data_IF_009602286970
#
_entry.id   IF_009602286970
#
_cell.length_a   1.000
_cell.length_b   1.000
_cell.length_c   1.000
_cell.angle_alpha   90.00
_cell.angle_beta   90.00
_cell.angle_gamma   90.00
#
_symmetry.space_group_name_H-M   'P 1'
#
loop_
_entity.id
_entity.type
_entity.pdbx_description
1 polymer ?
#
# COMPACT_ATOMS: atom_id res chain seq x y z
N UNK A 1 11.81 -0.80 -30.95
CA UNK A 1 12.62 -2.14 -31.03
C UNK A 1 13.42 -2.51 -30.20
N UNK A 2 13.49 -1.69 -28.73
CA UNK A 2 14.30 -2.89 -27.77
C UNK A 2 13.06 -3.17 -26.38
N UNK A 3 11.90 -3.41 -27.17
CA UNK A 3 10.68 -4.38 -25.78
C UNK A 3 10.63 -5.40 -25.75
N UNK A 4 11.04 -6.37 -27.05
CA UNK A 4 11.01 -7.65 -27.47
C UNK A 4 11.82 -8.88 -27.01
N UNK A 5 12.73 -7.94 -26.13
CA UNK A 5 13.75 -8.80 -25.72
C UNK A 5 13.44 -9.62 -24.22
N UNK A 6 12.32 -9.88 -23.69
CA UNK A 6 12.21 -10.42 -22.72
C UNK A 6 11.10 -11.14 -22.66
N UNK A 7 11.21 -12.13 -24.25
CA UNK A 7 10.47 -13.27 -24.21
C UNK A 7 10.64 -14.53 -23.30
N UNK A 8 10.40 -15.08 -22.73
CA UNK A 8 10.66 -16.66 -22.14
C UNK A 8 11.83 -17.59 -22.55
N UNK A 9 13.06 -17.16 -21.72
CA UNK A 9 14.10 -18.08 -21.81
C UNK A 9 13.85 -19.11 -20.97
N UNK A 10 12.88 -20.03 -22.15
CA UNK A 10 12.85 -21.51 -22.32
C UNK A 10 14.41 -22.41 -22.13
N UNK A 11 14.79 -22.64 -20.86
CA UNK A 11 15.71 -23.20 -20.96
C UNK A 11 15.37 -24.87 -20.72
N UNK A 12 15.70 -25.52 -21.90
CA UNK A 12 15.70 -27.30 -22.35
C UNK A 12 17.07 -27.73 -21.78
N UNK A 13 16.87 -28.16 -20.74
CA UNK A 13 17.88 -29.42 -20.30
C UNK A 13 17.49 -30.87 -20.44
N UNK A 14 18.50 -31.06 -22.02
CA UNK A 14 18.56 -32.54 -22.25
C UNK A 14 18.96 -33.80 -21.49
N UNK A 15 17.98 -34.37 -21.46
CA UNK A 15 18.78 -35.36 -19.95
C UNK A 15 17.99 -36.84 -21.40
N UNK A 16 18.90 -37.63 -21.61
CA UNK A 16 18.99 -38.34 -22.97
C UNK A 16 17.43 -39.76 -22.60
N UNK A 17 16.67 -39.41 -21.85
CA UNK A 17 15.47 -40.29 -21.55
C UNK A 17 14.48 -39.52 -21.22
N UNK A 18 14.37 -38.25 -20.74
CA UNK A 18 13.11 -37.62 -20.37
C UNK A 18 13.54 -36.21 -21.01
N UNK A 19 12.44 -35.29 -21.34
CA UNK A 19 12.75 -34.08 -21.43
C UNK A 19 11.57 -33.23 -20.54
N UNK A 20 11.87 -32.92 -19.35
CA UNK A 20 11.42 -31.94 -18.48
C UNK A 20 10.96 -31.13 -18.51
N UNK A 21 10.71 -30.34 -19.31
CA UNK A 21 9.62 -28.65 -19.05
C UNK A 21 9.69 -27.98 -17.83
N UNK A 22 10.86 -27.62 -17.42
CA UNK A 22 10.49 -27.02 -15.78
C UNK A 22 9.95 -25.68 -16.54
N UNK A 23 8.46 -25.26 -15.94
CA UNK A 23 8.90 -23.94 -15.83
C UNK A 23 9.41 -23.34 -14.91
N UNK A 24 10.39 -22.37 -15.00
CA UNK A 24 11.07 -21.30 -14.42
C UNK A 24 9.60 -20.87 -13.84
N UNK A 25 9.83 -20.33 -12.33
CA UNK A 25 8.93 -19.25 -12.14
C UNK A 25 8.95 -18.00 -12.57
N UNK A 26 8.03 -17.93 -12.58
CA UNK A 26 8.10 -16.33 -13.53
C UNK A 26 8.32 -15.40 -12.37
N UNK A 27 9.51 -15.05 -12.32
CA UNK A 27 10.35 -13.57 -11.51
C UNK A 27 9.45 -12.69 -11.81
N UNK A 28 8.84 -12.29 -11.02
CA UNK A 28 7.77 -10.74 -11.37
C UNK A 28 8.67 -9.83 -11.69
N UNK A 29 9.24 -9.73 -12.51
CA UNK A 29 9.73 -8.58 -13.07
C UNK A 29 10.01 -7.43 -12.43
N UNK A 30 10.17 -6.65 -11.62
CA UNK A 30 10.43 -5.43 -10.71
C UNK A 30 9.84 -4.46 -11.93
N UNK A 31 9.12 -3.92 -11.47
CA UNK A 31 8.44 -2.93 -12.13
C UNK A 31 9.36 -1.13 -11.68
N UNK A 32 10.50 -1.01 -12.26
CA UNK A 32 11.23 0.22 -11.92
C UNK A 32 10.27 1.53 -11.47
N UNK A 33 9.34 1.63 -12.67
CA UNK A 33 8.37 3.04 -12.53
C UNK A 33 8.06 2.79 -11.10
N UNK A 34 7.47 2.05 -10.34
CA UNK A 34 7.17 1.89 -9.24
C UNK A 34 8.02 1.72 -7.98
N UNK A 35 9.37 1.11 -7.99
CA UNK A 35 10.09 2.13 -7.19
C UNK A 35 10.28 3.61 -7.06
N UNK A 36 10.50 3.65 -8.22
CA UNK A 36 11.13 5.56 -8.36
C UNK A 36 10.15 6.27 -7.75
N UNK A 37 8.73 6.06 -8.10
CA UNK A 37 7.87 6.51 -7.73
C UNK A 37 7.59 7.12 -5.91
N UNK A 38 7.58 5.18 -5.81
CA UNK A 38 7.78 5.38 -4.26
C UNK A 38 9.16 6.14 -3.67
N UNK A 39 10.19 5.75 -4.43
CA UNK A 39 11.06 7.02 -3.76
C UNK A 39 10.79 7.96 -3.56
N UNK A 40 10.20 9.19 -4.72
CA UNK A 40 9.83 10.61 -4.93
C UNK A 40 8.67 10.88 -3.66
N UNK A 41 8.07 9.70 -3.09
CA UNK A 41 7.40 10.44 -2.76
C UNK A 41 7.28 9.98 -0.99
N UNK A 42 8.34 9.15 -0.89
CA UNK A 42 9.38 8.84 0.56
C UNK A 42 10.07 10.41 0.71
N UNK A 43 10.43 10.58 -0.38
CA UNK A 43 11.27 11.97 -0.37
C UNK A 43 10.68 13.29 -0.15
N UNK A 44 9.26 13.36 -0.62
CA UNK A 44 8.85 14.25 -0.52
C UNK A 44 8.06 14.49 0.91
N UNK A 45 7.14 12.84 1.33
CA UNK A 45 7.11 13.00 3.16
C UNK A 45 7.91 13.19 3.39
N UNK A 46 8.95 12.80 3.76
CA UNK A 46 10.59 13.24 4.74
C UNK A 46 10.48 14.73 4.70
N UNK A 47 10.69 15.16 3.44
CA UNK A 47 11.19 16.69 3.41
C UNK A 47 9.85 17.61 4.16
N UNK A 48 8.76 17.79 3.48
CA UNK A 48 7.58 18.39 4.37
C UNK A 48 7.31 17.87 5.96
N UNK A 49 7.68 16.89 6.57
CA UNK A 49 7.49 16.38 7.82
C UNK A 49 8.71 17.30 8.76
N UNK A 50 9.92 17.80 7.89
CA UNK A 50 10.50 18.67 8.14
C UNK A 50 9.82 20.03 8.64
N UNK A 51 9.80 20.56 9.90
CA UNK A 51 9.06 21.56 10.62
C UNK A 51 9.64 22.94 9.79
N UNK A 52 10.81 22.96 9.90
CA UNK A 52 11.76 24.24 8.97
C UNK A 52 10.91 24.51 7.31
N UNK A 53 11.20 23.02 6.81
CA UNK A 53 10.64 23.43 5.41
C UNK A 53 8.99 23.58 4.96
N UNK A 54 8.32 22.68 5.76
CA UNK A 54 6.87 22.68 6.24
C UNK A 54 6.35 23.96 6.65
N UNK A 55 6.66 24.53 7.14
CA UNK A 55 6.31 26.01 7.97
C UNK A 55 6.45 27.41 6.62
N UNK A 56 7.62 26.80 6.36
CA UNK A 56 8.04 27.64 4.92
C UNK A 56 7.26 27.57 3.88
N UNK A 57 6.83 26.55 3.63
CA UNK A 57 6.15 26.64 2.33
C UNK A 57 4.91 25.60 2.52
N UNK A 58 3.82 26.16 2.92
CA UNK A 58 2.36 25.19 3.78
C UNK A 58 1.39 25.09 2.48
N UNK A 59 1.66 25.98 1.20
CA UNK A 59 0.42 25.61 0.67
C UNK A 59 1.81 24.30 -0.81
N UNK A 60 2.64 24.38 -0.25
CA UNK A 60 3.15 22.77 -1.39
C UNK A 60 3.56 21.48 -0.20
N UNK A 61 3.29 21.88 1.08
CA UNK A 61 2.65 20.99 2.22
C UNK A 61 1.22 20.70 1.98
N UNK A 62 0.74 21.43 1.78
CA UNK A 62 -0.95 21.19 2.04
C UNK A 62 -1.19 19.98 0.64
N UNK A 63 -0.33 20.53 -0.66
CA UNK A 63 -0.86 19.89 -1.96
C UNK A 63 0.02 18.29 -2.03
N UNK A 64 1.47 18.66 -1.33
CA UNK A 64 1.99 17.22 -0.99
C UNK A 64 1.05 16.44 -0.58
N UNK A 65 0.54 16.32 0.86
CA UNK A 65 -0.75 15.71 1.91
C UNK A 65 -1.84 15.50 1.24
N UNK A 66 -1.66 16.04 0.02
CA UNK A 66 -3.23 15.88 -0.57
C UNK A 66 -3.35 14.17 -1.03
N UNK A 67 -1.96 14.00 -2.11
CA UNK A 67 -1.95 13.14 -2.94
C UNK A 67 -0.50 11.98 -2.36
N UNK A 68 -0.11 12.52 -1.62
CA UNK A 68 1.37 11.02 -1.54
C UNK A 68 0.50 9.98 -0.76
N UNK A 69 -0.01 9.99 0.66
CA UNK A 69 -0.24 8.60 1.08
C UNK A 69 -1.52 8.31 0.53
N UNK A 70 -2.43 8.60 -0.05
CA UNK A 70 -3.54 8.38 -1.19
C UNK A 70 -2.65 7.57 -2.39
N UNK A 71 -1.42 7.81 -2.91
CA UNK A 71 -0.67 7.62 -3.75
C UNK A 71 -0.52 6.08 -3.41
N UNK A 72 0.34 6.30 -2.14
CA UNK A 72 1.04 5.08 -1.49
C UNK A 72 -0.26 4.08 -1.52
N UNK A 73 -1.27 4.22 -0.87
CA UNK A 73 -2.14 3.19 -0.30
C UNK A 73 -2.72 2.72 -2.11
N UNK A 74 -2.90 3.40 -3.33
CA UNK A 74 -3.10 3.01 -4.50
C UNK A 74 -1.70 1.92 -4.80
N UNK A 75 -1.02 2.24 -4.70
CA UNK A 75 0.42 1.35 -4.93
C UNK A 75 0.69 0.14 -4.16
N UNK A 76 0.16 0.35 -2.90
CA UNK A 76 0.74 -0.77 -2.25
C UNK A 76 -0.64 -1.99 -2.20
N UNK A 77 -2.23 -1.53 -2.79
CA UNK A 77 -3.02 -2.56 -3.18
C UNK A 77 -2.46 -2.38 -4.53
N UNK A 78 -2.39 -2.30 -5.68
CA UNK A 78 -1.63 -2.78 -6.70
C UNK A 78 -0.74 -3.80 -6.60
N UNK A 79 0.08 -3.50 -5.25
CA UNK A 79 1.22 -4.44 -5.60
C UNK A 79 0.76 -5.42 -4.47
N UNK A 80 -0.05 -5.32 -3.86
CA UNK A 80 -1.05 -6.72 -3.16
C UNK A 80 -0.92 -8.10 -4.13
N UNK A 81 -0.14 -9.12 -3.38
CA UNK A 81 0.03 -10.47 -4.06
C UNK A 81 -0.67 -11.64 -3.23
N UNK A 82 -1.39 -12.56 -3.69
CA UNK A 82 -2.41 -13.01 -2.51
C UNK A 82 -2.35 -14.56 -3.21
N UNK A 83 -0.97 -14.72 -4.10
CA UNK A 83 -1.02 -15.80 -4.99
C UNK A 83 0.51 -16.25 -3.74
N UNK A 84 1.02 -16.06 -2.92
CA UNK A 84 1.64 -16.13 -1.82
C UNK A 84 1.26 -17.34 -0.88
N UNK A 85 2.27 -18.22 -0.80
CA UNK A 85 1.77 -19.28 0.48
C UNK A 85 1.83 -18.71 1.75
N UNK A 86 0.87 -18.83 2.19
CA UNK A 86 0.59 -18.32 4.07
C UNK A 86 2.09 -17.72 5.06
N UNK A 87 3.16 -18.75 4.51
CA UNK A 87 3.96 -18.39 5.64
C UNK A 87 4.42 -17.51 5.08
N UNK A 88 4.66 -17.05 4.07
CA UNK A 88 5.19 -16.16 2.74
C UNK A 88 4.25 -14.87 3.35
N UNK A 89 3.43 -14.83 3.20
CA UNK A 89 2.45 -13.47 3.45
C UNK A 89 2.31 -13.29 5.41
N UNK A 90 2.77 -14.23 6.00
CA UNK A 90 3.00 -13.74 7.42
C UNK A 90 4.48 -13.13 7.62
N UNK A 91 5.44 -13.62 7.50
CA UNK A 91 6.54 -13.54 7.41
C UNK A 91 6.53 -11.24 6.45
N UNK A 92 5.97 -11.51 5.41
CA UNK A 92 5.96 -10.51 5.00
C UNK A 92 4.69 -9.16 5.73
N UNK A 93 3.78 -10.03 6.53
CA UNK A 93 2.96 -9.05 7.49
C UNK A 93 3.79 -8.90 8.87
N UNK A 94 4.53 -9.55 9.46
CA UNK A 94 5.63 -9.30 10.56
C UNK A 94 6.68 -8.41 10.76
N UNK A 95 7.04 -8.21 9.09
CA UNK A 95 8.14 -7.99 8.58
C UNK A 95 7.75 -5.81 9.03
N UNK A 96 6.15 -5.91 8.58
CA UNK A 96 5.81 -4.92 8.49
C UNK A 96 5.31 -3.87 9.91
N UNK A 97 4.84 -5.29 10.78
CA UNK A 97 3.91 -5.23 11.91
C UNK A 97 4.76 -4.97 12.90
N UNK A 98 5.64 -5.76 13.47
CA UNK A 98 6.36 -5.42 14.48
C UNK A 98 7.17 -3.93 14.31
N UNK A 99 8.07 -3.41 13.12
CA UNK A 99 8.13 -2.19 13.21
C UNK A 99 6.95 -0.73 13.70
N UNK A 100 5.94 -1.15 13.09
CA UNK A 100 4.97 -0.41 12.98
C UNK A 100 4.55 -0.71 14.84
N UNK A 101 4.07 -1.59 15.54
CA UNK A 101 3.76 -1.86 16.85
C UNK A 101 4.98 -1.40 17.54
N UNK A 102 5.80 -1.38 17.43
CA UNK A 102 7.46 -0.79 18.50
C UNK A 102 7.29 0.65 18.04
N UNK A 103 6.79 0.98 17.00
CA UNK A 103 7.17 2.96 16.61
C UNK A 103 5.74 3.06 17.42
N UNK A 104 4.88 2.67 17.20
CA UNK A 104 3.61 3.26 17.85
C UNK A 104 3.35 3.14 19.55
N UNK A 105 4.06 2.24 19.98
CA UNK A 105 4.32 1.97 21.15
C UNK A 105 5.42 2.94 21.90
N UNK A 106 6.35 3.23 21.00
CA UNK A 106 7.33 3.95 21.73
C UNK A 106 6.75 5.97 21.65
N UNK A 107 5.89 5.93 20.54
CA UNK A 107 5.36 7.19 20.50
C UNK A 107 4.32 7.20 21.49
N UNK A 108 3.40 6.58 21.78
CA UNK A 108 2.35 6.39 22.47
C UNK A 108 3.03 6.64 24.52
N UNK A 109 4.36 5.67 24.71
CA UNK A 109 4.63 6.27 25.74
C UNK A 109 5.42 7.70 25.69
N UNK A 110 6.08 8.19 25.09
CA UNK A 110 6.56 9.25 24.41
C UNK A 110 6.02 10.84 25.12
N UNK A 111 4.33 9.96 24.15
CA UNK A 111 3.26 11.19 23.92
C UNK A 111 2.73 11.53 25.62
N UNK A 112 2.80 11.08 27.13
CA UNK A 112 2.69 10.82 28.18
C UNK A 112 3.91 12.27 28.71
N UNK A 113 4.98 11.87 28.32
CA UNK A 113 5.81 12.76 28.60
C UNK A 113 6.54 14.30 27.90
N UNK A 114 5.85 14.08 26.45
CA UNK A 114 6.24 15.24 25.99
C UNK A 114 4.91 16.24 25.52
N UNK A 115 4.85 17.69 25.25
CA UNK A 115 3.50 18.13 24.91
C UNK A 115 3.61 18.31 23.45
N UNK A 116 3.01 16.13 23.28
CA UNK A 116 2.47 16.60 21.72
C UNK A 116 0.65 17.01 21.61
N UNK A 117 0.43 17.47 20.35
CA UNK A 117 -0.50 17.12 19.74
C UNK A 117 -1.78 16.33 20.56
N UNK A 118 -1.73 14.66 20.70
CA UNK A 118 -2.47 13.92 21.50
C UNK A 118 -1.16 13.34 22.27
N UNK A 119 -2.02 13.76 23.59
CA UNK A 119 -1.26 13.24 24.47
C UNK A 119 -1.88 11.98 25.51
N UNK A 120 -1.39 10.88 26.02
CA UNK A 120 -1.98 10.12 26.71
C UNK A 120 -1.92 10.38 28.69
N UNK A 121 -2.85 10.52 29.46
CA UNK A 121 -2.93 10.96 30.65
C UNK A 121 -2.23 9.95 31.32
N UNK A 122 -2.60 8.69 31.05
CA UNK A 122 -1.72 7.37 31.36
C UNK A 122 -1.13 5.93 30.69
N UNK A 123 0.24 5.47 31.18
CA UNK A 123 0.51 4.22 30.59
C UNK A 123 -0.15 3.11 31.12
N UNK A 124 -1.14 2.50 30.42
CA UNK A 124 -1.71 1.46 31.49
C UNK A 124 -0.96 0.37 30.24
N UNK A 125 -0.81 -0.92 30.02
CA UNK A 125 -0.81 -2.16 29.31
C UNK A 125 -2.24 -1.99 28.16
N UNK A 126 -3.56 -1.32 28.91
CA UNK A 126 -4.24 -1.55 28.11
C UNK A 126 -4.73 -0.59 27.16
N UNK A 127 -3.83 0.90 27.40
CA UNK A 127 -4.01 1.65 26.60
C UNK A 127 -3.09 1.53 25.60
N UNK A 128 -1.89 0.76 25.63
CA UNK A 128 -0.80 0.81 24.66
C UNK A 128 -1.31 -0.20 23.67
N UNK A 129 -2.22 -1.34 23.88
CA UNK A 129 -2.64 -2.08 22.94
C UNK A 129 -3.98 -1.63 22.34
N UNK A 130 -4.96 -0.56 22.83
CA UNK A 130 -5.47 -0.16 22.13
C UNK A 130 -5.66 0.73 20.71
N UNK A 131 -3.93 1.60 21.61
CA UNK A 131 -3.05 2.48 20.45
C UNK A 131 -2.28 1.54 19.39
N UNK A 132 -1.61 0.56 19.63
CA UNK A 132 -1.42 -0.73 18.73
C UNK A 132 -2.36 -1.57 17.73
N UNK A 133 -3.52 -1.46 18.22
CA UNK A 133 -4.10 -2.49 17.55
C UNK A 133 -5.94 -1.61 17.54
N UNK A 134 -6.24 -0.51 18.12
CA UNK A 134 -7.20 0.16 17.43
C UNK A 134 -6.68 1.53 16.96
N UNK A 135 -6.79 2.22 17.87
CA UNK A 135 -7.01 3.47 17.22
C UNK A 135 -5.26 4.19 17.34
N UNK A 136 -4.43 3.78 16.18
CA UNK A 136 -3.30 4.67 16.23
C UNK A 136 -2.74 6.06 16.62
N UNK A 137 -1.61 6.25 17.09
CA UNK A 137 -1.86 7.87 16.74
C UNK A 137 -1.18 8.57 16.32
N UNK A 138 -0.82 9.85 16.16
CA UNK A 138 -0.31 10.53 15.22
C UNK A 138 0.13 9.54 13.55
N UNK A 139 1.30 10.00 13.31
CA UNK A 139 1.48 9.53 11.53
C UNK A 139 1.61 7.46 11.19
N UNK A 140 1.34 7.18 12.07
CA UNK A 140 1.12 5.82 12.29
C UNK A 140 -0.11 5.43 11.37
N UNK A 141 -1.03 6.15 11.51
CA UNK A 141 -2.32 5.40 11.16
C UNK A 141 -2.45 5.13 9.73
N UNK A 142 -1.20 5.51 8.58
CA UNK A 142 -1.27 4.75 7.30
C UNK A 142 -0.57 3.05 7.16
N UNK A 143 0.08 2.87 8.02
CA UNK A 143 0.77 1.82 8.42
C UNK A 143 -0.70 0.95 8.78
N UNK A 144 -0.80 1.45 9.64
CA UNK A 144 -1.92 0.71 10.74
C UNK A 144 -3.62 0.27 9.24
N UNK A 145 -3.66 0.99 8.55
CA UNK A 145 -4.77 1.19 7.69
C UNK A 145 -4.27 0.11 6.44
N UNK A 146 -2.68 0.02 6.02
CA UNK A 146 -2.27 -1.05 5.39
C UNK A 146 -2.19 -2.20 5.87
N UNK A 147 -2.12 -2.44 6.74
CA UNK A 147 -1.92 -3.38 7.61
C UNK A 147 -3.48 -4.02 7.60
N UNK A 148 -4.58 -3.66 8.15
CA UNK A 148 -5.75 -4.01 7.86
C UNK A 148 -6.42 -4.97 6.19
N UNK A 149 -5.87 -3.28 5.55
CA UNK A 149 -6.49 -3.91 4.25
C UNK A 149 -5.69 -4.94 4.03
N UNK A 150 -4.46 -4.71 3.87
CA UNK A 150 -3.19 -6.17 3.38
C UNK A 150 -3.98 -7.66 4.14
N UNK A 151 -4.53 -7.53 5.53
CA UNK A 151 -4.81 -8.35 5.79
C UNK A 151 -6.21 -9.38 5.64
N UNK A 152 -7.10 -8.31 4.96
CA UNK A 152 -8.46 -8.35 4.67
C UNK A 152 -8.66 -8.97 3.53
N UNK A 153 -7.71 -8.29 2.24
CA UNK A 153 -7.66 -8.69 0.97
C UNK A 153 -6.97 -9.88 1.14
N UNK A 154 -5.81 -10.34 2.09
CA UNK A 154 -5.47 -12.06 1.86
C UNK A 154 -6.45 -12.64 2.15
N UNK A 155 -7.11 -12.43 3.48
CA UNK A 155 -8.42 -13.43 3.96
C UNK A 155 -9.50 -13.61 2.58
N UNK A 156 -9.40 -12.83 2.49
CA UNK A 156 -10.86 -12.85 1.16
C UNK A 156 -10.55 -13.49 -0.15
N UNK A 157 -9.30 -13.15 -0.46
CA UNK A 157 -9.11 -13.58 -1.92
C UNK A 157 -8.46 -15.48 -1.85
N UNK A 158 -7.44 -15.58 -0.53
CA UNK A 158 -7.64 -17.07 -0.07
C UNK A 158 -8.54 -17.92 0.51
N UNK A 159 -9.32 -17.68 0.57
CA UNK A 159 -10.00 -18.18 1.51
C UNK A 159 -11.83 -18.13 0.85
N UNK A 160 -12.23 -16.83 0.38
CA UNK A 160 -13.53 -16.94 -0.13
C UNK A 160 -13.50 -17.66 -1.98
N UNK A 161 -14.41 -18.40 -2.30
CA UNK A 161 -13.93 -18.94 -3.42
C UNK A 161 -15.45 -18.67 -4.35
N UNK A 162 -15.25 -16.99 -4.46
CA UNK A 162 -16.12 -16.44 -5.49
C UNK A 162 -15.50 -15.98 -6.81
N UNK A 163 -16.03 -15.39 -7.81
CA UNK A 163 -15.64 -14.52 -8.49
C UNK A 163 -14.91 -13.47 -8.31
N UNK A 164 -13.69 -13.02 -8.87
CA UNK A 164 -13.14 -11.85 -8.90
C UNK A 164 -13.73 -11.08 -8.53
N UNK A 165 -14.89 -10.41 -9.00
CA UNK A 165 -15.38 -8.87 -8.40
C UNK A 165 -16.33 -9.35 -7.06
N UNK A 166 -16.70 -10.54 -7.35
CA UNK A 166 -17.36 -11.00 -6.24
C UNK A 166 -16.58 -10.81 -4.84
N UNK A 167 -15.22 -11.41 -4.65
CA UNK A 167 -13.60 -10.93 -3.41
C UNK A 167 -13.98 -9.70 -3.41
N UNK A 168 -13.88 -9.04 -4.79
CA UNK A 168 -14.02 -7.17 -5.12
C UNK A 168 -14.88 -6.50 -4.15
N UNK A 169 -16.24 -6.92 -4.12
CA UNK A 169 -16.95 -6.47 -3.82
C UNK A 169 -17.26 -6.93 -1.94
N UNK A 170 -17.19 -8.42 -1.81
CA UNK A 170 -17.13 -8.85 0.00
C UNK A 170 -16.00 -8.03 0.41
N UNK A 171 -14.90 -7.64 -0.39
CA UNK A 171 -13.57 -7.25 0.59
C UNK A 171 -13.97 -5.62 0.69
N UNK A 172 -14.62 -5.12 -0.04
CA UNK A 172 -15.13 -3.46 0.22
C UNK A 172 -16.05 -3.81 1.30
N UNK A 173 -17.29 -4.61 1.61
CA UNK A 173 -18.02 -4.57 2.42
C UNK A 173 -16.90 -4.65 3.76
N UNK A 174 -15.96 -5.62 3.54
CA UNK A 174 -15.73 -5.86 4.99
C UNK A 174 -14.85 -4.69 5.46
N UNK A 175 -14.06 -3.95 4.41
CA UNK A 175 -13.17 -2.76 5.21
C UNK A 175 -14.54 -1.35 5.65
N UNK A 176 -15.28 -1.24 4.41
CA UNK A 176 -16.37 -0.66 5.18
C UNK A 176 -17.32 -0.66 6.68
N UNK A 177 -17.29 -2.07 7.05
CA UNK A 177 -17.82 -2.44 8.46
C UNK A 177 -16.77 -2.06 9.28
N UNK A 178 -15.55 -2.33 8.96
CA UNK A 178 -14.36 -2.05 9.97
C UNK A 178 -14.18 -0.10 9.79
N UNK A 179 -14.50 0.34 9.08
CA UNK A 179 -14.53 1.77 9.49
C UNK A 179 -15.67 1.91 10.27
N UNK A 180 -16.65 1.98 9.55
CA UNK A 180 -18.02 1.91 10.24
C UNK A 180 -18.17 2.06 11.42
N UNK A 181 -18.59 0.37 11.64
CA UNK A 181 -18.72 -0.22 12.93
C UNK A 181 -17.36 -0.30 13.80
N UNK A 182 -16.40 -0.69 13.49
CA UNK A 182 -14.93 -0.69 14.35
C UNK A 182 -14.64 0.51 14.28
N UNK A 183 -14.37 1.93 13.99
CA UNK A 183 -13.76 2.87 13.89
C UNK A 183 -12.34 2.54 13.60
N UNK A 184 -11.86 1.53 12.94
CA UNK A 184 -10.64 1.46 13.03
C UNK A 184 -9.37 2.16 12.04
N UNK A 185 -10.28 2.83 11.23
CA UNK A 185 -9.40 3.58 10.06
C UNK A 185 -10.55 3.92 9.54
N UNK A 186 -10.58 5.23 8.76
CA UNK A 186 -11.12 5.99 7.56
C UNK A 186 -11.34 5.32 6.46
N UNK A 187 -12.33 5.33 5.99
CA UNK A 187 -12.79 4.52 4.91
C UNK A 187 -12.31 4.87 3.80
N UNK A 188 -12.56 6.14 3.54
CA UNK A 188 -11.54 7.01 2.17
C UNK A 188 -10.37 6.41 2.30
N UNK A 189 -9.80 6.24 3.01
CA UNK A 189 -7.90 5.48 2.45
C UNK A 189 -7.95 4.23 2.28
N UNK A 190 -9.21 3.25 2.91
CA UNK A 190 -9.74 2.05 2.54
C UNK A 190 -10.02 2.07 1.10
N UNK A 191 -10.67 2.89 0.67
CA UNK A 191 -11.18 2.71 -0.90
C UNK A 191 -9.59 3.21 -1.87
N UNK A 192 -8.85 3.78 -1.36
CA UNK A 192 -7.32 4.21 -2.30
C UNK A 192 -6.72 2.91 -2.12
N UNK A 193 -6.66 2.02 -1.25
CA UNK A 193 -6.21 0.65 -1.43
C UNK A 193 -6.54 -0.53 -2.41
N UNK A 194 -8.39 -0.47 -1.98
CA UNK A 194 -9.52 -0.82 -2.82
C UNK A 194 -8.84 -0.74 -4.31
N UNK A 195 -8.79 0.23 -4.91
CA UNK A 195 -8.79 1.40 -6.13
C UNK A 195 -7.76 0.54 -6.59
N UNK A 196 -6.40 0.34 -6.04
CA UNK A 196 -4.82 -0.03 -6.45
C UNK A 196 -5.02 -1.72 -6.27
N UNK A 197 -5.96 -2.24 -5.73
CA UNK A 197 -6.39 -4.06 -5.58
C UNK A 197 -7.13 -4.29 -7.15
N UNK A 198 -8.12 -3.31 -7.16
CA UNK A 198 -9.07 -3.19 -8.52
C UNK A 198 -8.39 -3.53 -9.61
N UNK A 199 -7.17 -2.50 -9.77
CA UNK A 199 -6.35 -2.21 -10.63
C UNK A 199 -5.26 -3.40 -10.93
N UNK A 200 -5.24 -4.07 -10.61
CA UNK A 200 -3.72 -5.23 -10.02
C UNK A 200 -4.93 -6.21 -10.59
N UNK A 201 -6.06 -6.49 -10.28
CA UNK A 201 -7.28 -7.70 -10.47
C UNK A 201 -7.61 -7.34 -11.66
N UNK A 202 -7.79 -6.46 -12.69
CA UNK A 202 -8.11 -6.21 -13.67
C UNK A 202 -7.21 -6.61 -15.05
N UNK A 203 -6.05 -6.88 -14.74
CA UNK A 203 -5.19 -7.08 -15.29
C UNK A 203 -3.84 -6.03 -16.08
N UNK A 204 -4.73 -4.61 -16.06
CA UNK A 204 -4.27 -3.73 -16.34
C UNK A 204 -2.93 -3.45 -15.80
N UNK A 205 -1.73 -2.61 -16.81
CA UNK A 205 -0.16 -2.54 -16.41
C UNK A 205 -0.63 -1.28 -15.49
N UNK A 206 0.14 -0.41 -14.36
CA UNK A 206 -0.05 0.44 -13.70
C UNK A 206 0.87 1.49 -14.56
N UNK A 207 1.49 1.23 -15.80
CA UNK A 207 2.20 2.16 -16.38
C UNK A 207 0.64 2.77 -17.82
N UNK A 208 -0.11 1.99 -18.14
CA UNK A 208 -0.67 1.90 -18.42
C UNK A 208 -2.14 3.00 -17.78
N UNK A 209 -2.61 2.62 -17.03
CA UNK A 209 -3.38 3.79 -16.13
C UNK A 209 -2.74 5.09 -15.87
N UNK A 210 -1.23 5.56 -15.46
CA UNK A 210 -0.68 6.46 -16.14
C UNK A 210 -0.88 7.41 -16.86
N UNK A 211 -0.67 6.24 -18.07
CA UNK A 211 -0.72 7.11 -19.42
C UNK A 211 -1.95 7.62 -19.88
N UNK A 212 -3.23 6.86 -19.22
CA UNK A 212 -4.60 7.58 -19.47
C UNK A 212 -4.66 8.85 -19.01
N UNK A 213 -4.00 8.89 -17.90
CA UNK A 213 -4.16 10.19 -17.06
C UNK A 213 -3.01 11.51 -17.93
N UNK A 214 -2.32 10.99 -18.44
CA UNK A 214 -1.75 11.94 -19.05
C UNK A 214 -2.01 12.20 -20.16
N UNK A 215 -2.94 11.22 -20.89
CA UNK A 215 -3.63 11.73 -22.54
C UNK A 215 -4.63 12.23 -22.26
N UNK A 216 -5.02 12.25 -21.38
CA UNK A 216 -6.74 13.47 -20.84
C UNK A 216 -6.23 14.83 -20.48
N UNK A 217 -4.78 15.30 -20.23
CA UNK A 217 -4.34 16.72 -20.10
C UNK A 217 -3.72 17.17 -20.69
N UNK A 218 -3.66 16.88 -22.44
CA UNK A 218 -2.94 17.67 -23.33
C UNK A 218 -3.70 18.92 -23.94
N UNK A 219 -5.15 18.42 -23.77
CA UNK A 219 -6.10 19.53 -24.46
C UNK A 219 -6.51 21.09 -23.92
N UNK A 220 -5.92 21.35 -22.85
CA UNK A 220 -5.67 22.43 -21.79
C UNK A 220 -4.66 23.36 -21.97
N UNK A 221 -3.38 23.05 -22.28
CA UNK A 221 -2.26 23.48 -22.87
C UNK A 221 -2.11 24.62 -24.21
N UNK A 222 -3.38 24.24 -25.04
CA UNK A 222 -3.07 24.60 -26.29
C UNK A 222 -4.05 25.78 -26.46
N UNK A 223 -4.71 26.24 -25.63
CA UNK A 223 -5.88 27.63 -25.86
C UNK A 223 -4.79 28.57 -25.04
N UNK A 224 -3.82 29.38 -25.19
CA UNK A 224 -3.12 30.17 -24.08
C UNK A 224 -1.89 29.87 -25.26
N UNK A 225 -2.10 30.36 -26.58
CA UNK A 225 -1.41 31.23 -27.44
C UNK A 225 -2.09 31.93 -28.58
#
# INVERSE_FOLDING_TARGET
AASDVYKRQEVYIFVPSITIRRKLPYMESRVKEIDYLKCIFITLMIIFHLVYIGDKYPYAKQIVYTFHMSAFLIISGYLANNRKDARSFLRKFLWIFIPYACMEAAYTVMSHFLPVRESVDAITPTVLLDKVFLHPMGPYWYLHTLILCSLIYYITFRYVRLSVVSRLVVTGVCLFALSHWGGLMNFSNALYFLIGMTVSQSGLRFTQVLSLIHISEPTRLRCIS
#
